data_IF_957988471564
#
_entry.id   IF_957988471564
#
_cell.length_a   1.000
_cell.length_b   1.000
_cell.length_c   1.000
_cell.angle_alpha   90.00
_cell.angle_beta   90.00
_cell.angle_gamma   90.00
#
_symmetry.space_group_name_H-M   'P 1'
#
loop_
_entity.id
_entity.type
_entity.pdbx_description
1 polymer ?
#
# COMPACT_ATOMS: atom_id res chain seq x y z
N UNK A 1 9.94 -13.52 -11.68
CA UNK A 1 9.22 -13.56 -12.58
C UNK A 1 8.02 -12.26 -12.16
N UNK A 2 7.76 -11.29 -12.64
CA UNK A 2 7.01 -10.73 -12.24
C UNK A 2 5.45 -10.36 -12.01
N UNK A 3 4.63 -10.04 -10.82
CA UNK A 3 3.20 -10.14 -11.18
C UNK A 3 2.80 -8.57 -10.80
N UNK A 4 1.55 -8.52 -11.53
CA UNK A 4 0.78 -7.13 -11.32
C UNK A 4 -0.38 -7.44 -10.07
N UNK A 5 -0.35 -7.09 -9.62
CA UNK A 5 -1.83 -6.96 -8.30
C UNK A 5 -2.48 -5.75 -8.65
N UNK A 6 -4.13 -5.54 -8.85
CA UNK A 6 -5.02 -4.35 -8.51
C UNK A 6 -5.91 -4.76 -7.22
N UNK A 7 -6.00 -3.50 -6.51
CA UNK A 7 -6.88 -3.36 -5.07
C UNK A 7 -7.43 -1.86 -5.33
N UNK A 8 -8.59 -2.19 -4.75
CA UNK A 8 -9.74 -1.31 -4.31
C UNK A 8 -9.91 -0.97 -3.58
N UNK A 9 -9.93 0.73 -2.92
CA UNK A 9 -10.69 0.95 -1.34
C UNK A 9 -10.71 2.04 -1.32
N UNK A 10 -11.59 2.24 0.31
CA UNK A 10 -12.00 3.44 0.63
C UNK A 10 -11.28 4.23 1.80
N UNK A 11 -10.79 5.15 1.76
CA UNK A 11 -10.39 5.93 3.02
C UNK A 11 -11.63 6.67 3.41
N UNK A 12 -11.84 6.33 4.81
CA UNK A 12 -12.86 7.13 5.71
C UNK A 12 -12.24 8.52 6.51
N UNK A 13 -12.42 9.15 6.43
CA UNK A 13 -12.40 10.54 7.26
C UNK A 13 -13.70 10.90 8.27
N UNK A 14 -13.21 10.73 9.63
CA UNK A 14 -14.36 11.21 9.99
C UNK A 14 -14.62 12.87 10.18
N UNK A 15 -15.48 13.34 11.39
CA UNK A 15 -15.56 14.70 11.04
C UNK A 15 -14.22 15.41 11.62
N UNK A 16 -14.05 16.62 11.38
CA UNK A 16 -13.04 17.01 11.09
C UNK A 16 -13.03 18.82 10.84
N UNK A 17 -12.40 20.13 11.40
CA UNK A 17 -12.70 21.28 10.75
C UNK A 17 -11.14 22.06 10.58
N UNK A 18 -11.29 22.93 9.47
CA UNK A 18 -10.22 23.96 8.69
C UNK A 18 -8.93 22.98 8.57
N UNK A 19 -8.43 22.21 8.85
CA UNK A 19 -7.49 21.62 8.85
C UNK A 19 -7.46 20.15 7.90
N UNK A 20 -6.07 19.70 7.11
CA UNK A 20 -6.23 18.88 6.85
C UNK A 20 -5.61 17.19 6.91
N UNK A 21 -6.73 16.21 6.61
CA UNK A 21 -7.09 15.37 7.86
C UNK A 21 -6.04 13.92 7.34
N UNK A 22 -5.73 13.51 7.55
CA UNK A 22 -4.86 12.09 7.23
C UNK A 22 -5.33 10.77 7.87
N UNK A 23 -5.55 9.77 6.90
CA UNK A 23 -5.68 8.79 6.87
C UNK A 23 -4.75 7.63 6.29
N UNK A 24 -4.78 6.03 7.07
CA UNK A 24 -3.54 5.50 6.43
C UNK A 24 -4.32 4.31 6.66
N UNK A 25 -4.01 3.13 4.87
CA UNK A 25 -4.84 2.20 5.26
C UNK A 25 -2.95 1.43 4.85
N UNK A 26 -2.91 0.10 5.49
CA UNK A 26 -1.66 -1.05 5.52
C UNK A 26 -2.36 -2.22 4.85
N UNK A 27 -1.58 -2.22 3.93
CA UNK A 27 -1.71 -4.00 2.71
C UNK A 27 -0.07 -4.64 3.30
N UNK A 28 -0.18 -5.83 3.08
CA UNK A 28 0.68 -6.76 3.47
C UNK A 28 0.50 -7.89 2.38
N UNK A 29 1.57 -7.52 1.23
CA UNK A 29 1.30 -8.34 -0.11
C UNK A 29 1.82 -9.75 0.22
N UNK A 30 2.48 -9.94 1.17
CA UNK A 30 2.73 -11.66 0.74
C UNK A 30 2.92 -12.15 2.69
N UNK A 31 2.43 -12.62 3.01
CA UNK A 31 2.20 -13.45 4.40
C UNK A 31 3.84 -14.30 4.21
N UNK A 32 4.52 -13.75 5.12
CA UNK A 32 5.26 -14.94 6.00
C UNK A 32 6.06 -15.58 4.92
N UNK A 33 6.09 -16.20 3.90
CA UNK A 33 7.39 -16.99 3.16
C UNK A 33 7.81 -17.10 1.62
N UNK A 34 6.75 -16.55 0.70
CA UNK A 34 6.90 -17.22 -0.27
C UNK A 34 8.36 -16.56 -1.39
N UNK A 35 9.23 -15.84 -0.62
CA UNK A 35 9.90 -14.75 -1.58
C UNK A 35 9.76 -13.64 -2.56
N UNK A 36 8.38 -13.47 -2.06
CA UNK A 36 7.71 -11.77 -2.93
C UNK A 36 8.52 -10.78 -2.25
N UNK A 37 8.67 -9.85 -3.21
CA UNK A 37 8.52 -8.40 -2.78
C UNK A 37 7.93 -7.40 -3.80
N UNK A 38 7.78 -6.41 -3.14
CA UNK A 38 6.62 -5.32 -3.71
C UNK A 38 7.98 -4.37 -4.61
N UNK A 39 7.92 -4.51 -6.19
CA UNK A 39 8.96 -3.61 -6.73
C UNK A 39 8.11 -2.90 -7.09
N UNK A 40 7.09 -2.51 -7.30
CA UNK A 40 6.73 -0.92 -7.43
C UNK A 40 5.04 -0.68 -7.32
N UNK A 41 4.53 0.45 -6.75
CA UNK A 41 3.26 0.47 -6.39
C UNK A 41 3.20 1.88 -6.92
N UNK A 42 1.87 2.15 -7.21
CA UNK A 42 0.57 3.30 -7.89
C UNK A 42 -0.34 3.30 -7.21
N UNK A 43 -0.86 4.53 -6.92
CA UNK A 43 -2.02 4.66 -6.10
C UNK A 43 -2.73 5.68 -7.01
N UNK A 44 -3.99 5.69 -7.43
CA UNK A 44 -4.66 6.72 -7.99
C UNK A 44 -6.17 6.81 -7.41
N UNK A 45 -6.63 8.15 -7.32
CA UNK A 45 -7.86 8.65 -6.94
C UNK A 45 -9.29 8.59 -7.75
N UNK A 46 -10.01 7.43 -8.22
CA UNK A 46 -10.85 7.17 -8.31
C UNK A 46 -12.18 7.83 -8.10
N UNK A 47 -12.71 8.77 -7.23
CA UNK A 47 -13.56 9.49 -6.40
C UNK A 47 -13.57 10.07 -5.30
N UNK A 48 -14.37 11.07 -4.50
CA UNK A 48 -13.97 11.34 -3.12
C UNK A 48 -15.79 11.68 -3.45
N UNK A 49 -15.81 11.81 -1.54
CA UNK A 49 -17.20 12.50 -1.27
C UNK A 49 -17.51 13.02 -0.16
N UNK A 50 -17.30 14.40 0.02
CA UNK A 50 -17.04 15.51 0.85
C UNK A 50 -18.73 15.81 1.18
N UNK A 51 -18.83 16.09 2.83
CA UNK A 51 -20.42 16.63 3.04
C UNK A 51 -19.73 17.71 4.19
N UNK A 52 -20.53 18.76 4.81
CA UNK A 52 -20.21 19.56 5.53
C UNK A 52 -21.72 18.82 6.74
N UNK A 53 -21.26 18.66 7.93
CA UNK A 53 -22.24 18.25 9.00
C UNK A 53 -23.11 19.33 9.55
N UNK A 54 -23.00 20.64 9.10
CA UNK A 54 -23.87 21.61 9.89
C UNK A 54 -24.67 21.96 8.95
N UNK A 55 -25.24 23.53 8.65
CA UNK A 55 -25.77 23.82 7.30
C UNK A 55 -25.80 25.20 6.76
N UNK A 56 -24.80 25.96 7.13
CA UNK A 56 -23.66 26.99 6.41
C UNK A 56 -23.21 26.36 5.14
N UNK A 57 -23.33 26.68 4.23
CA UNK A 57 -22.13 25.36 2.93
C UNK A 57 -21.80 26.49 2.20
N UNK A 58 -21.01 27.29 2.48
CA UNK A 58 -19.90 28.04 1.86
C UNK A 58 -18.52 27.43 1.44
N UNK A 59 -18.95 26.27 0.60
CA UNK A 59 -17.28 25.58 0.00
C UNK A 59 -16.81 26.69 -0.85
N UNK A 60 -15.41 26.58 -0.47
CA UNK A 60 -14.61 27.00 -1.54
C UNK A 60 -13.63 26.13 -1.95
N UNK A 61 -12.97 25.14 -1.05
CA UNK A 61 -12.08 24.47 -2.23
C UNK A 61 -12.06 23.02 -0.64
N UNK A 62 -12.11 21.83 -1.74
CA UNK A 62 -11.61 20.60 -2.05
C UNK A 62 -10.05 20.33 -2.80
N UNK A 63 -9.01 19.81 -1.27
CA UNK A 63 -8.17 19.60 -1.72
C UNK A 63 -7.86 17.96 -1.03
N UNK A 64 -7.86 16.77 -2.01
CA UNK A 64 -7.54 15.37 -2.18
C UNK A 64 -6.37 15.11 -2.53
N UNK A 65 -5.80 14.40 -1.48
CA UNK A 65 -4.22 14.14 -1.40
C UNK A 65 -3.98 12.43 -1.57
N UNK A 66 -3.40 11.56 -2.36
CA UNK A 66 -3.27 10.26 -2.25
C UNK A 66 -1.81 9.89 -2.28
N UNK A 67 -1.27 9.03 -1.71
CA UNK A 67 0.53 8.81 -1.46
C UNK A 67 0.45 6.83 -1.48
N UNK A 68 1.50 6.76 -1.54
CA UNK A 68 1.81 4.79 -1.54
C UNK A 68 3.29 5.15 -1.06
N UNK A 69 3.49 4.67 0.31
CA UNK A 69 4.66 4.45 0.80
C UNK A 69 5.24 2.72 0.62
N UNK A 70 5.90 2.48 0.30
CA UNK A 70 6.67 0.93 0.51
C UNK A 70 7.80 0.81 1.27
N UNK A 71 7.41 -0.49 2.30
CA UNK A 71 8.42 -0.41 3.51
C UNK A 71 9.79 -0.69 2.76
N UNK A 72 10.62 -0.52 3.79
CA UNK A 72 12.42 -0.69 3.39
C UNK A 72 12.35 -2.27 3.13
N UNK A 73 11.78 -3.18 3.54
CA UNK A 73 11.87 -4.74 3.51
C UNK A 73 11.00 -4.96 2.10
N UNK A 74 10.49 -4.17 1.73
CA UNK A 74 9.27 -4.03 0.45
C UNK A 74 8.34 -5.15 0.76
N UNK A 75 7.73 -5.51 1.84
CA UNK A 75 6.87 -6.98 2.19
C UNK A 75 5.69 -6.11 2.53
N UNK A 76 5.59 -4.62 3.00
CA UNK A 76 4.35 -4.28 3.14
C UNK A 76 4.19 -2.69 2.58
N UNK A 77 3.13 -2.55 2.17
CA UNK A 77 2.90 -0.92 1.45
C UNK A 77 1.55 -0.27 2.38
N UNK A 78 1.70 1.37 2.55
CA UNK A 78 0.55 1.58 2.95
C UNK A 78 0.16 2.67 1.98
N UNK A 79 -1.25 2.87 1.81
CA UNK A 79 -1.91 4.38 0.98
C UNK A 79 -2.29 4.79 2.16
N UNK A 80 -2.21 5.93 1.76
CA UNK A 80 -1.77 7.96 2.61
C UNK A 80 -2.85 8.60 2.06
N UNK A 81 -4.18 8.81 2.54
CA UNK A 81 -5.05 9.89 2.20
C UNK A 81 -5.17 10.83 2.73
N UNK A 82 -5.18 11.87 2.30
CA UNK A 82 -5.83 13.31 3.34
C UNK A 82 -6.72 14.04 2.22
N UNK A 83 -7.52 14.61 3.11
CA UNK A 83 -8.59 15.62 2.83
C UNK A 83 -8.99 16.66 3.46
N UNK A 84 -9.02 17.89 2.59
CA UNK A 84 -9.16 19.24 3.22
C UNK A 84 -10.41 19.75 2.60
N UNK A 85 -11.34 19.84 3.34
CA UNK A 85 -12.42 21.04 3.00
C UNK A 85 -11.86 22.59 3.39
N UNK A 86 -12.32 23.43 2.33
CA UNK A 86 -12.34 24.93 3.23
C UNK A 86 -13.59 25.78 2.88
N UNK A 87 -14.36 26.34 3.84
CA UNK A 87 -14.92 27.49 3.57
C UNK A 87 -14.54 28.65 3.85
N UNK A 88 -15.32 29.50 4.33
CA UNK A 88 -15.05 31.12 3.95
C UNK A 88 -14.27 31.23 5.93
N UNK A 89 -14.34 30.67 6.66
CA UNK A 89 -14.01 30.56 8.20
C UNK A 89 -13.52 29.96 8.65
N UNK A 90 -13.44 28.34 7.70
CA UNK A 90 -12.25 27.46 8.24
C UNK A 90 -13.29 26.58 9.77
N UNK A 91 -14.57 26.75 9.88
CA UNK A 91 -15.13 26.56 11.16
C UNK A 91 -16.18 25.06 11.09
N UNK A 92 -16.52 25.14 9.59
CA UNK A 92 -17.40 24.49 9.48
C UNK A 92 -16.92 22.71 9.46
N UNK A 93 -17.66 21.97 10.03
CA UNK A 93 -17.14 20.58 10.31
C UNK A 93 -18.11 19.94 9.24
N UNK A 94 -16.65 18.78 8.30
CA UNK A 94 -16.68 18.33 7.36
C UNK A 94 -16.46 16.50 7.69
N UNK A 95 -16.88 15.65 6.83
CA UNK A 95 -16.40 14.66 6.83
C UNK A 95 -16.10 13.64 5.09
N UNK A 96 -15.81 12.27 4.97
CA UNK A 96 -15.62 12.13 3.98
C UNK A 96 -14.79 10.68 3.74
N UNK A 97 -15.03 10.77 2.67
CA UNK A 97 -14.05 9.59 1.74
C UNK A 97 -13.50 9.61 0.10
N UNK A 98 -12.47 8.75 0.16
CA UNK A 98 -11.63 8.89 -1.08
C UNK A 98 -11.81 7.29 -1.12
N UNK A 99 -12.54 7.19 -2.53
CA UNK A 99 -12.16 6.13 -3.33
C UNK A 99 -10.72 5.83 -4.20
N UNK A 100 -9.62 4.63 -4.13
CA UNK A 100 -8.65 4.58 -4.68
C UNK A 100 -8.48 3.49 -5.34
N UNK A 101 -8.01 3.50 -6.32
CA UNK A 101 -6.93 2.05 -7.08
C UNK A 101 -5.84 2.23 -7.03
N UNK A 102 -5.19 1.01 -6.26
CA UNK A 102 -4.07 0.79 -6.09
C UNK A 102 -3.41 -0.66 -7.48
N UNK A 103 -2.35 -0.13 -7.95
CA UNK A 103 -1.60 -1.15 -8.34
C UNK A 103 -0.51 -1.30 -7.90
N UNK A 104 -0.14 -2.74 -8.00
CA UNK A 104 1.53 -3.53 -7.13
C UNK A 104 2.16 -4.30 -8.05
N UNK A 105 3.04 -3.87 -8.60
CA UNK A 105 4.03 -4.65 -9.18
C UNK A 105 5.31 -5.47 -7.91
N UNK A 106 4.92 -6.52 -8.26
CA UNK A 106 5.76 -8.00 -7.05
C UNK A 106 6.48 -8.51 -7.99
N UNK A 107 7.75 -8.92 -7.71
CA UNK A 107 8.65 -9.36 -7.93
C UNK A 107 9.34 -11.08 -7.12
N UNK A 108 9.07 -12.08 -7.49
CA UNK A 108 9.52 -13.18 -6.85
C UNK A 108 10.70 -13.29 -7.47
N UNK A 109 11.94 -13.38 -5.98
CA UNK A 109 12.81 -13.84 -5.93
C UNK A 109 12.98 -15.36 -5.57
N UNK A 110 13.01 -16.15 -7.02
CA UNK A 110 13.69 -17.83 -7.13
C UNK A 110 15.10 -17.86 -5.85
N UNK A 111 14.95 -18.14 -4.51
CA UNK A 111 16.11 -18.69 -3.77
C UNK A 111 16.17 -19.72 -4.66
N UNK A 112 17.79 -20.52 -5.57
CA UNK A 112 17.61 -21.57 -5.52
C UNK A 112 17.87 -22.55 -4.82
N UNK A 113 16.78 -23.33 -4.71
CA UNK A 113 17.09 -24.33 -3.78
C UNK A 113 18.29 -25.35 -4.01
N UNK A 114 19.43 -24.90 -3.87
CA UNK A 114 20.40 -25.56 -3.70
C UNK A 114 20.04 -27.06 -3.01
N UNK A 115 19.28 -28.06 -3.99
CA UNK A 115 19.22 -29.44 -3.33
C UNK A 115 20.52 -29.90 -3.68
N UNK A 116 21.26 -29.87 -1.88
CA UNK A 116 22.40 -30.41 -1.63
C UNK A 116 21.51 -31.89 -1.74
N UNK A 117 21.94 -32.90 -3.33
CA UNK A 117 21.82 -34.20 -3.57
C UNK A 117 22.57 -34.69 -2.11
N UNK A 118 21.72 -35.58 -1.64
CA UNK A 118 21.77 -36.49 -0.65
C UNK A 118 23.49 -36.25 -0.02
N UNK A 119 23.41 -35.92 1.44
CA UNK A 119 24.89 -35.43 2.17
C UNK A 119 25.35 -36.80 1.90
N UNK A 120 25.10 -38.10 1.64
CA UNK A 120 25.79 -39.16 1.52
C UNK A 120 26.25 -39.50 0.06
N UNK A 121 25.45 -38.87 -1.23
CA UNK A 121 26.27 -38.74 -2.05
C UNK A 121 27.46 -37.89 -2.28
N UNK A 122 27.00 -36.45 -1.64
CA UNK A 122 28.10 -35.57 -1.31
C UNK A 122 29.47 -36.24 -0.98
N UNK A 123 29.12 -36.84 0.27
CA UNK A 123 30.56 -37.86 1.26
C UNK A 123 31.11 -39.49 0.10
N UNK A 124 29.97 -39.66 -0.68
CA UNK A 124 30.41 -40.87 -1.58
C UNK A 124 31.20 -40.11 -2.78
N UNK A 125 31.52 -39.44 -3.65
CA UNK A 125 31.90 -38.84 -4.70
C UNK A 125 33.16 -38.15 -4.09
N UNK A 126 33.09 -37.42 -2.55
CA UNK A 126 34.65 -37.17 -1.84
C UNK A 126 35.34 -38.35 -1.78
N UNK A 127 35.34 -39.44 -1.15
CA UNK A 127 35.81 -40.86 -1.37
C UNK A 127 36.14 -41.32 -2.53
N UNK A 128 35.83 -41.21 -3.65
CA UNK A 128 36.05 -41.81 -4.65
C UNK A 128 37.07 -40.80 -5.46
N UNK A 129 37.05 -39.66 -4.87
CA UNK A 129 38.21 -38.41 -5.80
C UNK A 129 39.46 -38.12 -5.10
N UNK A 130 39.68 -39.57 -4.10
CA UNK A 130 40.80 -39.29 -3.47
C UNK A 130 41.56 -40.52 -4.00
N UNK A 131 41.68 -41.09 -4.61
CA UNK A 131 42.56 -42.90 -5.09
C UNK A 131 43.37 -42.10 -6.38
#
# INVERSE_FOLDING_TARGET
MQSVHFRQGTLTFGETRGVSTTTIEAFTVAPDDTGTTIYDATVFVRGYDVTFTNGDHNFQQVTVGLDVAISDDRKWLSVDGSLLLRDSNGDDPFRGTIDYSLVVVTTFLAIPTIVFQDKESLLERLREGNS
#
